data_IF_249188086631
#
_entry.id   IF_249188086631
#
_cell.length_a   1.000
_cell.length_b   1.000
_cell.length_c   1.000
_cell.angle_alpha   90.00
_cell.angle_beta   90.00
_cell.angle_gamma   90.00
#
_symmetry.space_group_name_H-M   'P 1'
#
loop_
_entity.id
_entity.type
_entity.pdbx_description
1 polymer ?
#
# COMPACT_ATOMS: atom_id res chain seq x y z
N UNK A 1 16.91 27.11 -17.13
CA UNK A 1 15.94 26.33 -17.34
C UNK A 1 15.19 26.29 -16.24
N UNK A 2 13.52 26.47 -16.48
CA UNK A 2 12.61 26.29 -15.10
C UNK A 2 12.46 24.92 -15.08
N UNK A 3 12.71 24.60 -13.57
CA UNK A 3 12.69 23.39 -12.83
C UNK A 3 11.23 23.23 -12.68
N UNK A 4 10.94 21.86 -13.79
CA UNK A 4 9.74 21.62 -13.64
C UNK A 4 9.26 21.01 -12.21
N UNK A 5 7.96 21.99 -11.80
CA UNK A 5 7.47 21.92 -10.52
C UNK A 5 6.63 20.20 -10.55
N UNK A 6 7.23 19.73 -9.46
CA UNK A 6 7.01 18.22 -9.63
C UNK A 6 4.98 18.17 -8.77
N UNK A 7 4.12 17.60 -9.42
CA UNK A 7 2.91 17.64 -8.91
C UNK A 7 2.58 16.86 -7.91
N UNK A 8 2.47 17.70 -6.56
CA UNK A 8 2.07 16.74 -5.64
C UNK A 8 0.42 16.13 -5.39
N UNK A 9 0.04 14.94 -4.69
CA UNK A 9 -1.40 14.61 -4.76
C UNK A 9 -1.87 15.56 -3.61
N UNK A 10 -3.68 15.71 -4.65
CA UNK A 10 -4.29 16.41 -3.69
C UNK A 10 -5.62 16.10 -2.94
N UNK A 11 -5.04 14.62 -2.58
CA UNK A 11 -5.67 13.79 -1.54
C UNK A 11 -5.14 13.37 -0.85
N UNK A 12 -5.43 12.59 0.71
CA UNK A 12 -4.67 11.72 1.28
C UNK A 12 -4.39 10.77 0.94
N UNK A 13 -3.60 9.66 1.18
CA UNK A 13 -3.28 8.33 0.67
C UNK A 13 -4.44 7.45 0.43
N UNK A 14 -5.23 7.37 1.50
CA UNK A 14 -7.04 6.27 1.61
C UNK A 14 -7.16 6.65 0.20
N UNK A 15 -7.67 7.90 -0.40
CA UNK A 15 -8.36 8.27 -1.59
C UNK A 15 -7.54 7.86 -2.51
N UNK A 16 -6.10 7.88 -2.81
CA UNK A 16 -5.26 8.06 -3.63
C UNK A 16 -5.48 6.51 -3.96
N UNK A 17 -5.60 5.15 -3.17
CA UNK A 17 -5.78 4.35 -3.01
C UNK A 17 -7.33 3.60 -3.76
N UNK A 18 -8.37 4.30 -3.51
CA UNK A 18 -9.60 4.31 -4.35
C UNK A 18 -9.30 4.65 -5.69
N UNK A 19 -8.52 6.11 -6.15
CA UNK A 19 -8.53 6.07 -7.36
C UNK A 19 -7.72 5.23 -7.81
N UNK A 20 -6.98 4.79 -7.81
CA UNK A 20 -5.62 3.31 -8.23
C UNK A 20 -6.39 2.08 -8.29
N UNK A 21 -7.43 1.65 -7.18
CA UNK A 21 -8.54 0.41 -7.73
C UNK A 21 -9.22 1.25 -8.71
N UNK A 22 -9.82 1.68 -8.48
CA UNK A 22 -11.21 2.12 -9.71
C UNK A 22 -10.68 2.59 -11.26
N UNK A 23 -9.31 2.71 -10.92
CA UNK A 23 -8.66 2.68 -12.95
C UNK A 23 -8.21 1.20 -12.77
N UNK A 24 -8.31 0.29 -11.97
CA UNK A 24 -7.51 -1.12 -12.43
C UNK A 24 -8.73 -1.81 -12.76
N UNK A 25 -10.42 -1.44 -12.47
CA UNK A 25 -11.03 -1.66 -13.27
C UNK A 25 -11.47 -2.05 -14.77
N UNK A 26 -10.69 -0.54 -14.95
CA UNK A 26 -10.86 -0.51 -16.39
C UNK A 26 -9.92 -1.14 -17.58
N UNK A 27 -10.41 -1.34 -18.42
CA UNK A 27 -9.02 -2.01 -19.34
C UNK A 27 -9.34 -0.78 -20.18
N UNK A 28 -9.66 0.06 -20.75
CA UNK A 28 -9.63 1.67 -21.35
C UNK A 28 -9.63 2.84 -20.68
N UNK A 29 -8.74 3.71 -21.85
CA UNK A 29 -8.67 4.90 -21.08
C UNK A 29 -9.66 5.93 -20.60
N UNK A 30 -10.31 6.65 -19.40
CA UNK A 30 -11.23 6.96 -18.79
C UNK A 30 -10.99 8.36 -18.75
N UNK A 31 -12.03 9.27 -18.94
CA UNK A 31 -11.85 10.53 -18.12
C UNK A 31 -12.35 10.60 -16.75
N UNK A 32 -11.86 11.76 -16.01
CA UNK A 32 -11.54 11.28 -14.57
C UNK A 32 -13.83 11.39 -14.22
N UNK A 33 -14.88 12.03 -14.75
CA UNK A 33 -16.27 11.88 -14.65
C UNK A 33 -16.43 10.49 -14.63
N UNK A 34 -15.70 9.65 -15.84
CA UNK A 34 -15.93 8.12 -15.64
C UNK A 34 -15.71 7.00 -14.99
N UNK A 35 -14.52 7.87 -14.32
CA UNK A 35 -13.87 6.52 -13.19
C UNK A 35 -14.99 7.47 -11.98
N UNK A 36 -15.05 8.77 -11.48
CA UNK A 36 -15.90 9.58 -10.83
C UNK A 36 -16.91 9.17 -10.26
N UNK A 37 -17.84 8.01 -11.56
CA UNK A 37 -18.84 7.06 -11.46
C UNK A 37 -19.05 5.96 -10.80
N UNK A 38 -17.93 5.36 -10.49
CA UNK A 38 -17.56 3.81 -9.15
C UNK A 38 -18.03 4.62 -8.03
N UNK A 39 -17.94 4.04 -7.09
CA UNK A 39 -18.52 4.20 -5.99
C UNK A 39 -17.46 4.21 -4.89
N UNK A 40 -17.68 5.30 -4.14
CA UNK A 40 -16.81 6.05 -3.21
C UNK A 40 -15.61 6.94 -3.83
N UNK A 41 -15.71 7.15 -5.37
CA UNK A 41 -14.36 8.16 -5.67
C UNK A 41 -15.15 9.55 -6.51
N UNK A 42 -14.67 10.36 -5.57
CA UNK A 42 -15.32 11.60 -6.37
C UNK A 42 -14.65 12.12 -7.94
N UNK A 43 -15.12 12.68 -8.47
CA UNK A 43 -14.70 13.07 -9.65
C UNK A 43 -13.45 14.06 -9.78
N UNK A 44 -13.99 15.18 -8.52
CA UNK A 44 -13.16 16.27 -8.47
C UNK A 44 -11.53 15.62 -7.98
N UNK A 45 -11.96 14.45 -7.19
CA UNK A 45 -10.44 13.94 -6.06
C UNK A 45 -9.70 13.30 -7.65
N UNK A 46 -10.35 12.66 -8.58
CA UNK A 46 -9.85 12.12 -9.84
C UNK A 46 -9.03 12.98 -10.76
N UNK A 47 -9.66 14.18 -11.11
CA UNK A 47 -9.20 15.23 -11.68
C UNK A 47 -7.91 15.75 -10.99
N UNK A 48 -7.77 16.36 -9.53
CA UNK A 48 -7.04 17.14 -8.89
C UNK A 48 -5.12 15.77 -8.64
N UNK A 49 -5.58 14.26 -8.64
CA UNK A 49 -4.93 13.29 -8.56
C UNK A 49 -4.30 13.07 -9.79
N UNK A 50 -4.31 13.02 -11.30
CA UNK A 50 -4.46 12.45 -12.37
C UNK A 50 -3.52 13.35 -12.92
N UNK A 51 -2.50 14.11 -12.33
CA UNK A 51 -1.38 14.78 -12.76
C UNK A 51 -0.35 14.02 -11.82
N UNK A 52 -0.47 13.95 -10.61
CA UNK A 52 0.41 13.20 -9.72
C UNK A 52 0.30 12.21 -10.19
N UNK A 53 -0.19 10.85 -10.33
CA UNK A 53 -0.14 9.70 -10.93
C UNK A 53 0.17 9.41 -12.26
N UNK A 54 0.09 10.47 -13.04
CA UNK A 54 0.81 10.24 -14.45
C UNK A 54 2.26 10.04 -14.13
N UNK A 55 2.99 10.98 -13.44
CA UNK A 55 3.78 11.38 -13.23
C UNK A 55 4.66 10.60 -12.66
N UNK A 56 4.02 9.56 -11.71
CA UNK A 56 4.73 8.34 -10.61
C UNK A 56 4.66 7.56 -11.79
N UNK A 57 4.03 7.31 -12.96
CA UNK A 57 3.89 6.58 -13.81
C UNK A 57 2.50 5.48 -13.50
N UNK A 58 1.89 5.35 -12.73
CA UNK A 58 0.97 4.59 -12.35
C UNK A 58 -0.25 4.94 -13.25
N UNK A 59 -0.29 6.13 -14.27
CA UNK A 59 -1.47 6.35 -15.21
C UNK A 59 -0.56 6.53 -16.36
N UNK A 60 -1.35 6.85 -18.04
CA UNK A 60 -0.38 7.71 -18.70
C UNK A 60 -1.45 7.97 -19.52
N UNK A 61 -1.67 8.79 -20.43
CA UNK A 61 -2.11 9.62 -21.28
C UNK A 61 -2.57 11.25 -20.67
N UNK A 62 -3.25 11.90 -21.58
CA UNK A 62 -3.42 13.43 -21.55
C UNK A 62 -4.71 13.56 -21.33
N UNK A 63 -5.88 13.81 -22.12
CA UNK A 63 -6.69 14.19 -21.52
C UNK A 63 -7.78 13.12 -20.59
N UNK A 64 -7.56 11.39 -21.74
CA UNK A 64 -8.13 10.07 -21.39
C UNK A 64 -7.08 9.48 -20.51
N UNK A 65 -6.93 9.03 -19.13
CA UNK A 65 -6.01 8.52 -18.10
C UNK A 65 -6.08 6.79 -18.62
N UNK A 66 -5.43 5.93 -18.86
CA UNK A 66 -5.47 4.83 -18.91
C UNK A 66 -4.25 4.30 -17.68
N UNK A 67 -4.80 3.22 -17.02
CA UNK A 67 -3.82 2.56 -16.15
C UNK A 67 -2.48 1.98 -16.65
N UNK A 68 -1.17 2.00 -16.20
CA UNK A 68 0.22 1.64 -16.61
C UNK A 68 0.03 0.04 -16.44
N UNK A 69 0.93 -0.50 -16.73
CA UNK A 69 0.23 -1.75 -16.75
C UNK A 69 1.46 -2.64 -14.86
N UNK A 70 2.10 -1.57 -14.93
CA UNK A 70 2.69 -1.33 -13.47
C UNK A 70 1.74 -0.85 -11.73
N UNK A 71 0.78 -0.06 -12.50
CA UNK A 71 -0.18 0.68 -12.15
C UNK A 71 -1.34 -0.15 -11.82
N UNK A 72 -1.64 -1.38 -12.80
CA UNK A 72 -2.60 -2.20 -12.32
C UNK A 72 -1.93 -3.19 -11.77
N UNK A 73 -1.03 -3.99 -11.75
CA UNK A 73 -0.07 -4.60 -10.56
C UNK A 73 -0.54 -4.21 -9.27
N UNK A 74 -0.47 -3.28 -9.32
CA UNK A 74 -0.67 -1.77 -7.65
C UNK A 74 -1.99 -1.97 -7.78
N UNK A 75 -2.87 -1.96 -8.32
CA UNK A 75 -4.00 -1.79 -8.46
C UNK A 75 -5.08 -2.95 -7.89
N UNK A 76 -4.44 -4.38 -8.49
CA UNK A 76 -4.53 -5.45 -7.99
C UNK A 76 -4.35 -5.86 -6.67
N UNK A 77 -3.03 -5.32 -6.11
CA UNK A 77 -2.18 -5.97 -4.93
C UNK A 77 -3.23 -5.38 -3.97
N UNK A 78 -3.69 -3.88 -4.24
CA UNK A 78 -4.36 -2.97 -2.80
C UNK A 78 -6.00 -3.17 -3.08
N UNK A 79 -6.38 -3.99 -4.20
CA UNK A 79 -7.92 -4.19 -3.92
C UNK A 79 -8.02 -5.96 -3.34
N UNK A 80 -6.60 -6.68 -3.10
CA UNK A 80 -6.84 -7.64 -2.49
C UNK A 80 -6.33 -7.08 -1.15
N UNK A 81 -6.26 -6.46 -0.72
CA UNK A 81 -5.55 -6.11 0.25
C UNK A 81 -4.09 -7.20 1.11
N UNK A 82 -3.37 -7.43 -0.18
CA UNK A 82 -2.19 -8.36 0.38
C UNK A 82 -0.68 -7.24 0.19
N UNK A 83 -0.30 -7.22 1.74
CA UNK A 83 0.41 -5.99 2.00
C UNK A 83 2.03 -6.50 1.23
N UNK A 84 2.35 -7.48 0.78
CA UNK A 84 3.46 -7.95 0.37
C UNK A 84 4.09 -7.25 -0.89
N UNK A 85 2.46 -7.51 -1.87
CA UNK A 85 2.48 -7.37 -2.99
C UNK A 85 2.28 -5.75 -2.92
N UNK A 86 1.65 -5.07 -2.33
CA UNK A 86 1.42 -3.88 -2.26
C UNK A 86 2.74 -3.15 -2.13
N UNK A 87 3.79 -3.58 -1.21
CA UNK A 87 4.97 -2.90 -0.90
C UNK A 87 5.74 -3.24 -1.83
N UNK A 88 5.94 -4.54 -2.81
CA UNK A 88 6.37 -4.66 -4.17
C UNK A 88 6.18 -3.70 -5.06
N UNK A 89 4.73 -3.93 -5.34
CA UNK A 89 4.55 -2.82 -6.43
C UNK A 89 4.43 -1.09 -5.99
N UNK A 90 4.93 -0.84 -5.01
CA UNK A 90 4.86 0.81 -4.33
C UNK A 90 6.72 0.92 -4.73
N UNK A 91 7.17 -0.11 -3.97
CA UNK A 91 8.44 -0.07 -4.32
C UNK A 91 8.87 -0.33 -5.30
N UNK A 92 8.77 -0.65 -6.80
CA UNK A 92 8.63 -0.59 -8.00
C UNK A 92 8.68 0.75 -8.36
N UNK A 93 7.47 1.59 -8.33
CA UNK A 93 7.20 2.40 -8.46
C UNK A 93 7.67 4.06 -7.81
N UNK A 94 8.59 3.54 -6.60
CA UNK A 94 9.21 4.77 -5.99
C UNK A 94 10.52 4.52 -6.84
N UNK A 95 11.15 3.44 -7.10
CA UNK A 95 12.34 3.20 -7.41
C UNK A 95 12.59 3.65 -8.94
N UNK A 96 11.05 3.65 -9.78
CA UNK A 96 11.07 4.93 -11.09
C UNK A 96 11.08 6.13 -10.89
N UNK A 97 10.60 6.64 -10.00
CA UNK A 97 10.56 7.90 -9.52
C UNK A 97 11.55 9.12 -8.84
N UNK A 98 12.11 9.34 -9.51
CA UNK A 98 13.79 10.15 -9.53
C UNK A 98 12.90 11.16 -8.15
N UNK A 99 12.08 11.66 -8.26
CA UNK A 99 11.54 12.88 -7.10
C UNK A 99 11.32 11.82 -5.86
N UNK A 100 10.51 10.76 -6.07
CA UNK A 100 10.91 9.78 -4.72
C UNK A 100 11.66 9.71 -3.98
N UNK A 101 12.53 8.60 -5.07
CA UNK A 101 14.06 8.22 -4.78
C UNK A 101 14.44 9.86 -3.93
N UNK A 102 14.63 11.08 -4.61
CA UNK A 102 15.20 11.69 -3.84
C UNK A 102 15.20 12.43 -2.60
N UNK A 103 13.28 12.42 -2.32
CA UNK A 103 13.07 12.40 -0.54
C UNK A 103 13.63 10.87 0.12
N UNK A 104 13.84 9.63 -0.37
CA UNK A 104 14.59 8.60 0.64
C UNK A 104 15.68 8.96 0.59
N UNK A 105 16.62 9.47 -0.01
CA UNK A 105 17.65 10.06 -0.15
C UNK A 105 18.53 11.07 0.62
N UNK A 106 17.35 11.78 0.94
CA UNK A 106 17.32 13.27 1.96
C UNK A 106 17.11 12.80 3.50
N UNK A 107 16.05 11.56 3.21
CA UNK A 107 16.13 11.08 4.72
C UNK A 107 17.22 9.77 5.24
N UNK A 108 17.25 9.37 4.27
CA UNK A 108 18.62 8.52 4.43
C UNK A 108 20.03 9.08 4.92
N UNK A 109 20.13 10.70 3.93
CA UNK A 109 22.05 10.97 4.14
C UNK A 109 21.51 12.02 5.77
N UNK A 110 20.30 12.20 6.02
CA UNK A 110 20.19 12.82 7.26
C UNK A 110 20.25 11.82 8.67
N UNK A 111 20.10 10.33 8.35
CA UNK A 111 19.90 9.54 9.71
C UNK A 111 18.73 9.44 10.07
N UNK A 112 17.42 10.16 9.79
CA UNK A 112 15.98 10.53 9.99
C UNK A 112 16.01 11.58 9.66
N UNK A 113 14.49 11.86 9.95
CA UNK A 113 13.86 13.35 10.03
C UNK A 113 12.78 13.60 10.95
N UNK A 114 12.31 14.24 11.35
CA UNK A 114 10.97 14.39 11.73
C UNK A 114 9.98 14.23 10.74
N UNK A 115 8.91 13.39 10.94
CA UNK A 115 7.68 14.08 9.66
C UNK A 115 7.33 15.20 9.15
N UNK A 116 7.25 16.37 10.13
CA UNK A 116 6.85 17.92 9.39
C UNK A 116 7.82 17.98 8.90
N UNK A 117 9.00 17.91 8.89
CA UNK A 117 10.56 18.20 8.32
C UNK A 117 10.60 17.96 6.74
N UNK A 118 10.32 16.50 6.63
CA UNK A 118 9.87 15.52 5.89
C UNK A 118 9.14 16.19 4.96
N UNK A 119 7.91 16.58 5.41
CA UNK A 119 6.35 17.29 4.97
C UNK A 119 6.79 18.66 4.20
N UNK A 120 7.94 19.60 5.23
CA UNK A 120 8.68 20.66 4.59
C UNK A 120 9.43 20.45 3.07
N UNK A 121 10.82 19.32 3.93
CA UNK A 121 11.31 19.22 2.16
C UNK A 121 10.26 19.08 1.23
N UNK A 122 9.60 17.72 1.09
CA UNK A 122 9.04 17.66 0.22
C UNK A 122 8.11 18.62 -0.55
N UNK A 123 7.32 19.56 -0.04
CA UNK A 123 6.73 20.82 -0.57
C UNK A 123 8.06 21.69 -1.24
N UNK A 124 9.07 21.91 -0.30
CA UNK A 124 10.23 22.61 -1.38
C UNK A 124 10.69 22.09 -2.37
N UNK A 125 11.16 20.49 -2.51
CA UNK A 125 11.63 20.18 -3.62
C UNK A 125 10.64 19.93 -5.00
N UNK A 126 9.27 19.69 -4.46
CA UNK A 126 8.21 20.23 -5.43
C UNK A 126 8.15 21.64 -6.20
N UNK A 127 8.93 22.73 -5.47
CA UNK A 127 8.47 23.68 -6.07
C UNK A 127 7.27 24.11 -5.29
N UNK A 128 6.91 23.92 -4.32
CA UNK A 128 5.29 24.43 -3.63
C UNK A 128 5.45 25.34 -2.52
N UNK A 129 4.33 26.22 -2.77
CA UNK A 129 4.46 26.68 -0.99
C UNK A 129 3.86 26.08 -0.02
N UNK A 130 4.36 26.38 1.21
CA UNK A 130 4.13 25.52 2.62
C UNK A 130 2.34 25.62 2.69
N UNK A 131 1.36 25.70 1.96
CA UNK A 131 -0.22 25.59 2.70
C UNK A 131 -0.74 24.37 2.64
N UNK A 132 -1.55 24.35 3.34
CA UNK A 132 -2.34 22.99 3.85
C UNK A 132 -2.71 22.15 2.93
N UNK A 133 -3.38 22.81 1.63
CA UNK A 133 -3.23 21.46 0.61
C UNK A 133 -2.16 20.91 -0.01
N UNK A 134 -0.66 21.47 0.19
CA UNK A 134 0.18 20.94 -0.13
C UNK A 134 1.42 20.04 1.02
N UNK A 135 1.07 20.53 2.16
CA UNK A 135 1.37 19.35 3.41
C UNK A 135 0.33 18.23 3.44
N UNK A 136 -1.34 18.31 2.68
CA UNK A 136 -1.86 16.90 2.99
C UNK A 136 -0.75 16.08 1.53
N UNK A 137 -0.86 16.71 0.69
CA UNK A 137 -0.08 15.87 -0.56
C UNK A 137 1.37 15.62 0.07
N UNK A 138 2.39 16.24 0.77
CA UNK A 138 3.42 15.72 1.17
C UNK A 138 3.01 14.61 2.38
N UNK A 139 1.96 14.74 2.89
CA UNK A 139 1.57 13.85 3.82
C UNK A 139 1.72 12.13 3.38
N UNK A 140 0.85 12.59 2.06
CA UNK A 140 0.17 11.18 1.28
C UNK A 140 1.66 10.63 0.49
N UNK A 141 2.72 11.53 0.54
CA UNK A 141 4.10 10.86 -0.54
C UNK A 141 4.32 10.05 0.63
N UNK A 142 4.64 10.82 1.74
CA UNK A 142 4.73 9.78 3.38
C UNK A 142 4.42 8.85 3.11
N UNK A 143 3.31 8.50 3.16
CA UNK A 143 2.40 7.18 3.51
C UNK A 143 2.22 6.20 2.41
N UNK A 144 2.81 6.59 0.86
CA UNK A 144 3.28 5.75 -0.12
C UNK A 144 4.60 5.54 0.29
N UNK A 145 5.92 5.87 0.71
CA UNK A 145 7.14 5.76 1.03
C UNK A 145 6.92 4.71 1.87
N UNK A 146 6.39 4.71 3.22
CA UNK A 146 5.94 3.91 4.34
C UNK A 146 5.24 2.60 3.79
N UNK A 147 4.42 2.34 2.69
CA UNK A 147 3.30 1.33 2.21
C UNK A 147 5.16 0.50 1.35
N UNK A 148 5.66 1.49 0.63
CA UNK A 148 6.82 0.93 -0.24
C UNK A 148 7.63 0.07 0.86
N UNK A 149 8.03 0.26 2.29
CA UNK A 149 9.26 -0.70 2.87
C UNK A 149 10.43 0.96 2.64
N UNK A 150 10.02 1.76 2.10
CA UNK A 150 11.59 2.64 1.83
C UNK A 150 11.40 3.92 3.48
N UNK A 151 10.58 3.91 3.78
CA UNK A 151 10.20 4.64 5.00
C UNK A 151 9.87 3.84 6.14
N UNK A 152 10.54 4.17 7.21
CA UNK A 152 9.74 3.38 8.57
C UNK A 152 9.71 5.04 9.79
N UNK A 153 8.84 4.70 10.54
CA UNK A 153 8.74 5.77 11.84
C UNK A 153 9.27 4.83 12.97
N UNK A 154 10.24 5.48 13.46
CA UNK A 154 11.14 5.08 15.10
C UNK A 154 11.18 6.48 15.41
N UNK A 155 10.59 6.14 16.99
CA UNK A 155 10.89 7.21 17.83
C UNK A 155 10.13 8.36 17.55
N UNK A 156 9.32 8.27 16.44
CA UNK A 156 8.33 9.85 15.98
C UNK A 156 9.21 10.62 14.82
N UNK A 157 10.49 9.64 14.38
CA UNK A 157 11.07 10.40 13.29
C UNK A 157 10.66 9.54 12.03
N UNK A 158 11.34 9.84 11.08
CA UNK A 158 11.01 8.95 9.75
C UNK A 158 12.47 8.63 9.77
N UNK A 159 12.44 6.95 9.48
CA UNK A 159 13.82 6.67 9.20
C UNK A 159 14.04 6.08 7.53
N UNK A 160 15.05 5.77 6.56
CA UNK A 160 15.01 5.37 5.60
C UNK A 160 15.38 3.37 5.59
N UNK A 161 14.79 2.76 5.56
CA UNK A 161 14.96 0.96 5.64
C UNK A 161 16.25 1.23 4.86
N UNK A 162 17.28 0.52 4.90
CA UNK A 162 17.79 -0.53 4.19
C UNK A 162 17.48 -1.78 4.00
N UNK A 163 17.36 -1.53 2.81
CA UNK A 163 16.95 -2.85 1.52
C UNK A 163 18.03 -3.97 2.01
N UNK A 164 17.83 -4.93 2.97
CA UNK A 164 18.94 -5.95 2.88
C UNK A 164 18.29 -6.96 1.19
N UNK A 165 18.88 -6.29 0.49
CA UNK A 165 19.30 -6.93 -0.92
C UNK A 165 18.81 -8.34 -1.09
N UNK A 166 17.31 -8.57 -1.59
CA UNK A 166 17.15 -9.79 -1.58
C UNK A 166 18.40 -10.81 -2.25
N UNK A 167 19.06 -11.48 -1.37
CA UNK A 167 20.26 -12.54 -1.70
C UNK A 167 19.82 -12.90 -2.67
N UNK A 168 20.62 -12.72 -3.80
CA UNK A 168 20.92 -13.14 -5.15
C UNK A 168 20.55 -14.49 -5.32
N UNK A 169 19.01 -14.54 -5.95
CA UNK A 169 18.95 -15.89 -6.43
C UNK A 169 19.79 -16.00 -7.35
N UNK A 170 20.85 -16.71 -7.76
CA UNK A 170 21.61 -16.64 -8.68
C UNK A 170 20.91 -17.32 -9.49
N UNK A 171 21.12 -16.91 -11.19
CA UNK A 171 20.69 -17.30 -12.51
C UNK A 171 21.14 -19.15 -12.42
N UNK A 172 20.37 -19.92 -12.08
CA UNK A 172 20.26 -20.98 -12.52
C UNK A 172 20.41 -21.13 -14.35
N UNK A 173 21.56 -21.32 -14.16
CA UNK A 173 21.75 -21.63 -15.80
C UNK A 173 21.16 -23.03 -16.41
N UNK A 174 20.79 -22.64 -17.55
CA UNK A 174 20.62 -23.85 -19.10
C UNK A 174 19.57 -24.73 -18.61
N UNK A 175 18.44 -24.68 -19.36
CA UNK A 175 18.02 -25.73 -20.49
C UNK A 175 16.62 -25.77 -20.91
N UNK A 176 16.29 -26.88 -21.84
CA UNK A 176 15.21 -26.05 -22.55
C UNK A 176 13.91 -26.73 -22.44
N UNK A 177 12.95 -26.34 -22.79
CA UNK A 177 11.98 -26.78 -23.89
C UNK A 177 11.27 -28.07 -23.77
N UNK A 178 10.27 -28.04 -22.19
CA UNK A 178 9.33 -29.66 -23.15
C UNK A 178 7.55 -28.68 -22.71
N UNK A 179 6.71 -28.70 -23.47
CA UNK A 179 5.32 -28.59 -23.54
C UNK A 179 5.25 -29.55 -23.12
N UNK A 180 3.78 -29.70 -22.08
CA UNK A 180 2.66 -30.73 -21.89
C UNK A 180 1.78 -30.50 -20.94
N UNK A 181 0.52 -30.16 -21.36
CA UNK A 181 -0.69 -31.10 -20.89
C UNK A 181 -1.16 -30.74 -19.34
N UNK A 182 -2.06 -30.44 -19.48
CA UNK A 182 -2.94 -29.79 -18.49
C UNK A 182 -3.85 -31.16 -18.16
N UNK A 183 -4.08 -31.91 -17.55
CA UNK A 183 -4.92 -32.46 -16.75
C UNK A 183 -5.33 -31.93 -15.37
N UNK A 184 -6.80 -32.60 -15.54
CA UNK A 184 -7.48 -31.89 -14.03
C UNK A 184 -7.09 -33.02 -13.36
N UNK A 185 -6.69 -33.15 -11.77
CA UNK A 185 -7.32 -33.91 -11.16
C UNK A 185 -7.46 -33.38 -9.54
N UNK A 186 -8.71 -33.64 -9.28
CA UNK A 186 -10.00 -33.38 -8.34
C UNK A 186 -9.25 -34.51 -6.65
N UNK A 187 -9.44 -33.28 -5.88
CA UNK A 187 -9.50 -33.70 -4.20
C UNK A 187 -8.86 -35.38 -3.67
N UNK A 188 -8.32 -35.45 -2.77
CA UNK A 188 -8.49 -36.08 -1.58
C UNK A 188 -7.03 -36.00 -0.11
N UNK A 189 -7.96 -35.22 0.11
CA UNK A 189 -7.54 -35.53 1.72
C UNK A 189 -7.28 -36.43 2.29
N UNK A 190 -6.30 -36.94 2.93
CA UNK A 190 -5.71 -37.97 3.84
C UNK A 190 -4.88 -37.28 5.35
N UNK A 191 -5.58 -37.81 6.15
CA UNK A 191 -5.11 -37.80 7.17
C UNK A 191 -4.00 -38.81 7.47
N UNK A 192 -2.57 -38.21 7.91
CA UNK A 192 -1.33 -38.82 8.68
C UNK A 192 -0.47 -38.65 9.58
N UNK A 193 -0.50 -39.67 10.50
CA UNK A 193 -0.27 -39.54 11.77
C UNK A 193 1.28 -39.18 12.08
N UNK A 194 1.72 -39.16 12.86
CA UNK A 194 3.26 -38.94 13.42
C UNK A 194 3.87 -40.30 13.68
N UNK A 195 5.62 -40.25 13.70
CA UNK A 195 5.89 -40.27 15.23
C UNK A 195 7.32 -39.50 15.25
N UNK A 196 7.43 -38.86 16.39
CA UNK A 196 8.79 -38.82 17.53
C UNK A 196 9.77 -37.87 17.55
N UNK A 197 9.84 -36.97 17.75
CA UNK A 197 11.29 -36.81 19.02
C UNK A 197 10.57 -35.71 20.24
N UNK A 198 10.60 -36.49 21.32
CA UNK A 198 10.96 -35.42 22.46
C UNK A 198 11.76 -34.02 22.19
N UNK A 199 11.01 -32.80 22.98
CA UNK A 199 12.07 -32.26 23.38
C UNK A 199 10.94 -31.22 24.53
N UNK A 200 11.80 -31.45 25.88
CA UNK A 200 10.98 -30.94 27.00
C UNK A 200 10.69 -29.39 26.91
N UNK A 201 9.41 -28.78 26.99
CA UNK A 201 9.18 -27.57 26.87
C UNK A 201 8.10 -27.56 28.63
N UNK A 202 8.80 -26.73 29.44
CA UNK A 202 8.26 -26.12 30.56
C UNK A 202 6.56 -25.74 30.36
N UNK A 203 6.01 -26.68 31.02
CA UNK A 203 4.33 -26.26 31.14
C UNK A 203 4.10 -25.18 31.83
N UNK A 204 2.84 -24.03 31.33
CA UNK A 204 2.34 -23.01 32.18
C UNK A 204 1.92 -21.90 32.07
N UNK A 205 1.76 -21.41 30.33
CA UNK A 205 1.57 -20.59 29.60
C UNK A 205 0.24 -20.72 29.21
N UNK A 206 -1.24 -19.96 29.13
CA UNK A 206 -2.05 -20.83 27.94
C UNK A 206 -2.07 -19.37 27.11
N UNK A 207 -2.56 -20.47 25.73
CA UNK A 207 -2.30 -19.66 24.53
C UNK A 207 -3.09 -18.06 24.57
N UNK A 208 -2.86 -17.23 24.15
CA UNK A 208 -2.85 -16.00 23.88
C UNK A 208 -3.62 -15.59 22.86
N UNK A 209 -4.96 -15.40 22.63
CA UNK A 209 -5.18 -15.54 21.34
C UNK A 209 -5.58 -13.83 21.49
N UNK A 210 -5.03 -13.38 20.54
CA UNK A 210 -5.18 -11.67 20.27
C UNK A 210 -6.27 -11.72 19.12
N UNK A 211 -7.67 -10.96 19.31
CA UNK A 211 -8.72 -10.85 18.29
C UNK A 211 -8.68 -9.17 17.69
N UNK A 212 -8.20 -8.57 17.09
CA UNK A 212 -8.55 -7.64 16.47
C UNK A 212 -9.84 -7.31 15.79
N UNK A 213 -10.49 -6.51 16.49
CA UNK A 213 -12.04 -6.57 15.84
C UNK A 213 -12.04 -4.59 15.37
N UNK A 214 -12.30 -4.02 13.62
CA UNK A 214 -12.06 -3.01 13.22
C UNK A 214 -13.66 -3.08 12.66
N UNK A 215 -14.33 -1.94 13.73
CA UNK A 215 -15.39 -1.24 13.38
C UNK A 215 -15.86 0.03 12.53
N UNK A 216 -16.37 -0.16 11.51
CA UNK A 216 -16.50 1.14 10.82
C UNK A 216 -18.22 1.77 11.66
N UNK A 217 -18.25 2.65 11.53
CA UNK A 217 -19.69 3.12 12.05
C UNK A 217 -19.54 4.82 11.97
N UNK A 218 -21.31 5.25 11.63
CA UNK A 218 -21.38 6.95 11.79
C UNK A 218 -21.15 7.14 13.30
N UNK A 219 -21.03 8.27 13.15
CA UNK A 219 -21.06 8.97 14.25
C UNK A 219 -22.53 8.80 15.35
N UNK A 220 -23.87 8.48 14.57
CA UNK A 220 -25.16 8.13 15.10
C UNK A 220 -25.23 6.52 15.16
N UNK A 221 -24.52 5.98 15.14
CA UNK A 221 -23.93 3.92 15.43
C UNK A 221 -23.76 3.79 16.46
N UNK A 222 -22.46 5.10 17.16
CA UNK A 222 -21.77 4.51 17.61
C UNK A 222 -22.83 4.51 19.20
N UNK A 223 -23.66 4.96 19.85
CA UNK A 223 -24.49 4.83 20.81
C UNK A 223 -24.55 3.23 20.88
N UNK A 224 -25.48 2.41 19.78
CA UNK A 224 -25.69 1.36 19.56
C UNK A 224 -24.61 0.21 19.59
N UNK A 225 -23.21 0.71 19.48
CA UNK A 225 -22.20 0.11 19.73
C UNK A 225 -21.41 -0.97 20.57
N UNK A 226 -21.57 0.11 21.83
CA UNK A 226 -21.30 -0.63 23.25
C UNK A 226 -22.21 -1.51 23.82
N UNK A 227 -23.65 -2.22 23.95
CA UNK A 227 -24.09 -2.66 23.98
C UNK A 227 -23.44 -4.21 22.82
N UNK A 228 -23.59 -3.89 21.70
CA UNK A 228 -23.27 -5.33 20.61
C UNK A 228 -21.97 -5.50 20.90
N UNK A 229 -20.79 -4.98 21.10
CA UNK A 229 -19.28 -5.05 21.55
C UNK A 229 -19.36 -6.07 23.19
N UNK A 230 -20.39 -5.61 23.86
CA UNK A 230 -20.42 -6.05 25.28
C UNK A 230 -20.85 -7.41 24.68
N UNK A 231 -21.79 -7.78 24.16
CA UNK A 231 -22.19 -8.89 23.82
C UNK A 231 -21.46 -9.90 23.03
N UNK A 232 -21.01 -9.77 22.10
CA UNK A 232 -19.73 -10.31 21.62
C UNK A 232 -18.67 -10.79 22.81
N UNK A 233 -18.04 -10.05 22.91
CA UNK A 233 -17.00 -10.03 24.29
C UNK A 233 -17.39 -11.39 25.52
N UNK A 234 -18.66 -11.17 25.29
CA UNK A 234 -19.28 -12.35 26.12
C UNK A 234 -19.98 -13.40 26.28
N UNK A 235 -19.78 -13.52 24.54
CA UNK A 235 -19.99 -15.15 23.71
C UNK A 235 -18.67 -15.41 23.70
N UNK A 236 -17.65 -14.79 23.40
CA UNK A 236 -16.37 -14.96 23.24
C UNK A 236 -15.51 -15.71 24.67
N UNK A 237 -15.98 -15.11 25.66
CA UNK A 237 -15.71 -15.97 26.65
C UNK A 237 -16.34 -16.63 27.63
N UNK A 238 -17.35 -17.29 26.75
CA UNK A 238 -18.49 -19.02 27.39
C UNK A 238 -17.90 -19.85 26.75
N UNK A 239 -17.21 -20.19 25.83
CA UNK A 239 -16.54 -21.10 25.39
C UNK A 239 -15.89 -21.90 26.27
N UNK A 240 -16.09 -23.40 26.76
CA UNK A 240 -15.30 -23.84 27.86
C UNK A 240 -13.88 -24.34 27.30
#
# INVERSE_FOLDING_TARGET
>A
MAEREFRLPGSPYEELVNIIVAYGTRDEAARAGDVGKLDSVHQSSVSRNNAFLTEIGVLQGESKKLITRRGRSLAVALARQDNADVRSNWRAIVAASEFLQNVVSAVKLREGMLYPTVQAYIAHAAGQPRNKPVMNGASAIIEILKASGMLKEEAGELVATFDERPEDIAPEDGSPAKTSEWKESVVSATVGEAPGASADVPAGTPPTVSIHVQVRCTADEIEDLAPRLKALLRELSTEP
#
